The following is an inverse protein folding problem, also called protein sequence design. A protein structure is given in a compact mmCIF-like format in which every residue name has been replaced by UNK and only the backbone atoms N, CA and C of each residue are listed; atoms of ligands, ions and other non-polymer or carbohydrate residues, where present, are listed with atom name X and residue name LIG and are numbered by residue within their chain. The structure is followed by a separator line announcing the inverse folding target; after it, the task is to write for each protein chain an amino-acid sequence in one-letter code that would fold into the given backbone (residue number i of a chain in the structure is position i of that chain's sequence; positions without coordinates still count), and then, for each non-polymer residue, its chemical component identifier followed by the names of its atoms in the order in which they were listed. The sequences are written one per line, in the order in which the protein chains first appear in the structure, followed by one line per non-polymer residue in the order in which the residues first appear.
data_IF_376009962732
#
_entry.id   IF_376009962732
#
_cell.length_a   1.000
_cell.length_b   1.000
_cell.length_c   1.000
_cell.angle_alpha   90.00
_cell.angle_beta   90.00
_cell.angle_gamma   90.00
#
_symmetry.space_group_name_H-M   'P 1'
#
loop_
_entity.id
_entity.type
_entity.pdbx_description
1 polymer ?
#
# COMPACT_ATOMS: atom_id res chain seq x y z
N UNK A 1 -70.39 -31.65 1.69
CA UNK A 1 -70.33 -32.59 0.21
C UNK A 1 -69.22 -31.28 -0.39
N UNK A 2 -67.91 -31.46 -1.13
CA UNK A 2 -67.55 -32.94 -1.16
C UNK A 2 -65.67 -32.82 -0.95
N UNK A 3 -65.00 -33.71 0.17
CA UNK A 3 -63.64 -32.92 0.20
C UNK A 3 -63.11 -33.80 -0.79
N UNK A 4 -61.83 -33.35 -1.22
CA UNK A 4 -61.16 -33.59 -1.81
C UNK A 4 -59.04 -32.94 -1.18
N UNK A 5 -58.83 -34.02 -0.51
CA UNK A 5 -57.52 -33.73 0.03
C UNK A 5 -56.63 -34.21 -1.45
N UNK A 6 -55.48 -33.33 -1.51
CA UNK A 6 -54.82 -33.88 -2.12
C UNK A 6 -53.40 -33.77 -2.02
N UNK A 7 -52.46 -35.03 -1.86
CA UNK A 7 -51.31 -35.02 -0.93
C UNK A 7 -49.98 -34.20 -1.27
N UNK A 8 -49.57 -33.50 -0.36
CA UNK A 8 -47.91 -33.17 0.09
C UNK A 8 -47.12 -33.79 -0.80
N UNK A 9 -46.33 -34.03 -1.58
CA UNK A 9 -44.97 -34.51 -1.68
C UNK A 9 -44.11 -33.31 -1.63
N UNK A 10 -43.41 -33.18 -0.32
CA UNK A 10 -41.81 -32.69 -0.40
C UNK A 10 -40.81 -33.82 -1.04
N UNK A 11 -40.27 -33.33 -2.22
CA UNK A 11 -38.78 -34.13 -2.64
C UNK A 11 -37.71 -33.34 -1.67
N UNK A 12 -37.43 -34.00 -0.85
CA UNK A 12 -36.29 -33.76 -0.08
C UNK A 12 -35.20 -34.30 -1.53
N UNK A 13 -34.90 -33.66 -2.60
CA UNK A 13 -33.39 -33.96 -2.83
C UNK A 13 -31.77 -33.05 -1.87
N UNK A 14 -31.72 -34.18 -0.97
CA UNK A 14 -30.46 -34.10 -0.41
C UNK A 14 -29.26 -34.03 -1.22
N UNK A 15 -29.43 -32.88 -2.32
CA UNK A 15 -27.83 -32.44 -3.44
C UNK A 15 -26.93 -32.01 -2.03
N UNK A 16 -25.89 -33.08 -1.51
CA UNK A 16 -24.49 -32.73 -1.19
C UNK A 16 -24.03 -31.56 -1.97
N UNK A 17 -24.14 -30.30 -1.57
CA UNK A 17 -23.51 -29.71 -2.48
C UNK A 17 -21.97 -29.58 -1.44
N UNK A 18 -20.96 -30.51 -2.04
CA UNK A 18 -19.79 -30.05 -1.61
C UNK A 18 -19.39 -28.77 -2.71
N UNK A 19 -19.64 -27.61 -1.94
CA UNK A 19 -18.91 -26.59 -2.01
C UNK A 19 -17.75 -26.79 -2.06
N UNK A 20 -16.93 -26.95 -3.12
CA UNK A 20 -15.54 -26.89 -3.24
C UNK A 20 -15.19 -25.45 -2.89
N UNK A 21 -15.08 -25.54 -1.91
CA UNK A 21 -14.23 -24.72 -1.41
C UNK A 21 -13.42 -24.15 -2.21
N UNK A 22 -13.47 -22.54 -2.22
CA UNK A 22 -13.02 -21.65 -3.22
C UNK A 22 -11.22 -22.10 -2.85
N UNK A 23 -11.02 -22.73 -3.87
CA UNK A 23 -9.23 -22.56 -4.01
C UNK A 23 -8.93 -21.35 -4.06
N UNK A 24 -8.32 -20.50 -3.08
CA UNK A 24 -8.12 -19.46 -2.71
C UNK A 24 -6.61 -18.92 -3.36
N UNK A 25 -6.97 -18.68 -4.67
CA UNK A 25 -5.53 -18.54 -5.52
C UNK A 25 -5.38 -17.41 -4.97
N UNK A 26 -4.01 -17.75 -4.15
CA UNK A 26 -3.28 -16.61 -3.83
C UNK A 26 -2.80 -15.92 -4.79
N UNK A 27 -2.77 -14.81 -4.57
CA UNK A 27 -2.63 -13.81 -5.98
C UNK A 27 -1.21 -13.34 -5.92
N UNK A 28 -0.20 -14.08 -6.68
CA UNK A 28 1.23 -13.54 -6.14
C UNK A 28 1.94 -12.37 -6.10
N UNK A 29 2.27 -11.21 -5.30
CA UNK A 29 2.73 -10.57 -4.86
C UNK A 29 3.56 -10.13 -5.99
N UNK A 30 3.27 -9.45 -6.81
CA UNK A 30 4.28 -8.61 -7.81
C UNK A 30 4.14 -7.26 -7.58
N UNK A 31 5.01 -6.62 -7.34
CA UNK A 31 5.50 -5.29 -7.35
C UNK A 31 6.73 -4.43 -8.14
N UNK A 32 6.21 -3.16 -8.71
CA UNK A 32 7.10 -2.49 -9.64
C UNK A 32 7.15 -0.92 -9.46
N UNK A 33 8.07 -0.73 -8.92
CA UNK A 33 8.87 0.63 -8.93
C UNK A 33 8.00 1.72 -10.00
N UNK A 34 7.72 2.92 -9.21
CA UNK A 34 7.18 3.61 -10.43
C UNK A 34 7.58 5.33 -9.81
N UNK A 35 9.31 5.45 -10.29
CA UNK A 35 9.79 6.55 -10.18
C UNK A 35 9.29 8.17 -9.87
N UNK A 36 8.95 9.16 -9.17
CA UNK A 36 8.57 10.71 -9.59
C UNK A 36 9.12 11.09 -10.56
N UNK A 37 10.51 11.08 -10.66
CA UNK A 37 11.03 11.57 -11.88
C UNK A 37 10.96 11.26 -13.23
N UNK A 38 10.06 9.88 -13.46
CA UNK A 38 9.95 9.59 -15.32
C UNK A 38 8.44 10.10 -15.52
N UNK A 39 7.49 10.49 -14.48
CA UNK A 39 6.44 11.20 -14.47
C UNK A 39 5.80 12.13 -15.73
N UNK A 40 6.83 13.00 -15.74
CA UNK A 40 6.46 13.53 -17.05
C UNK A 40 6.50 12.93 -18.42
N UNK A 41 7.00 11.99 -18.66
CA UNK A 41 7.48 11.08 -20.11
C UNK A 41 6.50 9.54 -19.65
N UNK A 42 6.32 9.16 -18.51
CA UNK A 42 5.39 8.37 -18.93
C UNK A 42 4.33 8.55 -17.53
N UNK A 43 3.22 8.59 -18.58
CA UNK A 43 1.85 8.99 -17.51
C UNK A 43 1.41 7.34 -16.75
N UNK A 44 0.92 7.67 -15.75
CA UNK A 44 0.48 6.61 -14.84
C UNK A 44 -0.96 5.46 -15.62
N UNK A 45 -1.13 5.93 -17.23
CA UNK A 45 -2.14 5.26 -18.08
C UNK A 45 -1.31 4.32 -19.00
N UNK A 46 -0.03 5.14 -18.92
CA UNK A 46 0.83 4.13 -19.26
C UNK A 46 1.59 2.39 -19.03
N UNK A 47 1.18 2.71 -17.94
CA UNK A 47 1.91 1.55 -16.84
C UNK A 47 1.16 0.20 -17.33
N UNK A 48 1.65 -1.18 -16.87
CA UNK A 48 1.45 -2.29 -17.62
C UNK A 48 0.41 -3.05 -16.28
N UNK A 49 -0.67 -2.58 -15.77
CA UNK A 49 -1.28 -2.53 -14.53
C UNK A 49 -1.99 -4.31 -14.37
N UNK A 50 -1.78 -4.60 -15.20
CA UNK A 50 -1.93 -6.44 -15.60
C UNK A 50 -0.90 -7.16 -15.00
N UNK A 51 0.30 -6.69 -15.28
CA UNK A 51 1.37 -7.68 -14.71
C UNK A 51 1.63 -6.87 -12.93
N UNK A 52 1.39 -6.24 -12.71
CA UNK A 52 1.73 -5.63 -10.85
C UNK A 52 0.33 -6.28 -10.22
N UNK A 53 0.39 -6.52 -9.09
CA UNK A 53 -0.46 -6.33 -7.96
C UNK A 53 -0.42 -4.75 -6.84
N UNK A 54 0.83 -4.21 -6.50
CA UNK A 54 1.46 -3.24 -6.35
C UNK A 54 2.02 -2.52 -7.17
N UNK A 55 1.43 -1.44 -6.81
CA UNK A 55 3.04 0.05 -7.39
C UNK A 55 3.81 0.47 -6.30
N UNK A 56 4.61 0.78 -6.49
CA UNK A 56 5.53 1.06 -5.65
C UNK A 56 5.69 2.59 -6.03
N UNK A 57 5.42 3.67 -5.56
CA UNK A 57 5.03 5.12 -5.84
C UNK A 57 6.66 5.84 -5.40
N UNK A 58 7.66 5.78 -5.98
CA UNK A 58 8.92 5.83 -5.63
C UNK A 58 9.33 7.50 -5.29
N UNK A 59 9.42 7.96 -3.96
CA UNK A 59 10.33 8.80 -3.81
C UNK A 59 9.97 9.64 -2.87
N UNK A 60 10.77 10.27 -1.72
CA UNK A 60 10.31 10.66 -0.58
C UNK A 60 11.58 11.00 0.21
N UNK A 61 11.76 11.90 0.23
CA UNK A 61 12.96 12.49 1.38
C UNK A 61 12.60 12.64 3.14
N UNK A 62 13.40 11.85 3.67
CA UNK A 62 12.42 11.89 5.12
C UNK A 62 13.90 12.47 6.00
N UNK A 63 13.36 13.73 6.68
CA UNK A 63 14.38 14.31 7.30
C UNK A 63 14.32 14.18 8.70
N UNK A 64 15.52 14.60 9.40
CA UNK A 64 16.18 14.40 10.36
C UNK A 64 15.11 15.29 11.44
N UNK A 65 14.13 16.06 11.29
CA UNK A 65 13.36 16.14 12.35
C UNK A 65 11.63 15.70 11.98
N UNK A 66 11.49 14.97 11.43
CA UNK A 66 10.75 13.79 11.54
C UNK A 66 10.07 14.53 10.11
N UNK A 67 10.29 15.35 9.45
CA UNK A 67 9.26 16.11 8.33
C UNK A 67 9.36 15.27 6.76
N UNK A 68 8.95 15.25 6.10
CA UNK A 68 9.01 14.93 4.69
C UNK A 68 8.91 15.05 3.43
N UNK A 69 9.55 15.41 2.28
CA UNK A 69 9.59 16.20 1.40
C UNK A 69 9.44 15.17 0.29
N UNK A 70 8.34 15.40 -0.79
CA UNK A 70 8.44 14.94 -2.13
C UNK A 70 8.48 15.40 -3.50
N UNK A 71 8.47 16.67 -3.61
CA UNK A 71 8.88 17.20 -4.63
C UNK A 71 10.42 16.81 -5.38
N UNK A 72 11.48 16.56 -4.38
CA UNK A 72 12.78 16.38 -4.43
C UNK A 72 13.12 15.55 -5.40
N UNK A 73 11.75 14.47 -5.62
CA UNK A 73 11.70 12.73 -6.08
C UNK A 73 10.96 13.64 -7.22
N UNK A 74 10.09 15.01 -7.50
CA UNK A 74 8.89 14.96 -8.76
C UNK A 74 7.71 14.39 -8.46
N UNK A 75 7.72 14.03 -7.10
CA UNK A 75 6.31 13.83 -6.64
C UNK A 75 4.80 14.90 -6.27
N UNK A 76 5.09 15.89 -7.44
CA UNK A 76 3.72 16.89 -7.24
C UNK A 76 2.52 16.36 -6.50
N UNK A 77 1.84 16.82 -6.03
CA UNK A 77 0.55 16.59 -5.70
C UNK A 77 -0.34 15.91 -6.58
N UNK A 78 0.11 16.81 -8.05
CA UNK A 78 -0.80 16.74 -9.34
C UNK A 78 -0.36 14.78 -9.86
N UNK A 79 1.01 14.87 -9.98
CA UNK A 79 1.27 13.41 -10.19
C UNK A 79 0.80 12.31 -9.18
N UNK A 80 1.06 12.37 -7.91
CA UNK A 80 0.28 11.99 -6.97
C UNK A 80 -0.93 11.54 -6.80
N UNK A 81 -1.97 12.70 -7.33
CA UNK A 81 -3.38 12.37 -7.38
C UNK A 81 -3.92 11.55 -8.19
N UNK A 82 -2.96 11.65 -9.46
CA UNK A 82 -3.31 11.05 -10.68
C UNK A 82 -2.60 9.03 -10.61
N UNK A 83 -1.26 9.67 -10.52
CA UNK A 83 -0.99 7.95 -10.29
C UNK A 83 -1.92 7.02 -9.10
N UNK A 84 -2.59 7.44 -7.93
CA UNK A 84 -3.53 6.85 -7.49
C UNK A 84 -4.50 6.30 -7.55
N UNK A 85 -5.26 7.51 -8.09
CA UNK A 85 -6.76 7.62 -8.95
C UNK A 85 -6.32 6.14 -9.76
N UNK A 86 -5.44 6.13 -10.70
CA UNK A 86 -4.70 5.35 -11.71
C UNK A 86 -5.31 4.04 -11.01
N UNK A 87 -3.95 3.93 -10.07
CA UNK A 87 -3.86 1.81 -9.31
C UNK A 87 -5.33 1.81 -8.66
N UNK A 88 -6.29 2.68 -8.14
CA UNK A 88 -7.73 1.89 -7.64
C UNK A 88 -8.16 1.92 -8.66
N UNK A 89 -8.11 2.40 -10.07
CA UNK A 89 -9.27 2.58 -11.09
C UNK A 89 -8.92 0.54 -11.40
N UNK A 90 -7.32 0.61 -11.63
CA UNK A 90 -6.78 -0.70 -12.03
C UNK A 90 -6.79 -1.68 -10.95
N UNK A 91 -7.76 -1.63 -9.98
CA UNK A 91 -7.97 -2.70 -8.75
C UNK A 91 -6.32 -2.92 -8.21
N UNK A 92 -5.39 -2.15 -8.41
CA UNK A 92 -4.42 -2.68 -7.93
C UNK A 92 -3.97 -1.82 -6.84
N UNK A 93 -2.53 -2.01 -5.60
CA UNK A 93 -2.32 -1.59 -4.46
C UNK A 93 -1.48 -0.18 -4.84
N UNK A 94 -1.35 0.46 -4.25
CA UNK A 94 -0.82 2.33 -4.31
C UNK A 94 0.14 2.20 -2.74
N UNK A 95 1.66 2.03 -2.81
CA UNK A 95 2.46 2.38 -1.36
C UNK A 95 3.07 3.72 -1.88
N UNK A 96 3.47 4.57 -0.88
CA UNK A 96 4.63 5.77 -1.15
C UNK A 96 5.75 5.13 -0.60
N UNK A 97 6.73 4.65 -1.35
CA UNK A 97 8.46 4.97 -0.61
C UNK A 97 8.97 5.93 -0.30
N UNK A 98 9.02 6.13 0.75
CA UNK A 98 10.47 6.90 1.22
C UNK A 98 11.37 6.52 1.78
N UNK A 99 12.47 7.14 0.94
CA UNK A 99 14.13 6.85 1.26
C UNK A 99 14.93 7.11 0.05
N UNK A 100 15.54 5.76 -0.07
CA UNK A 100 16.08 5.03 -1.18
C UNK A 100 17.76 5.29 -1.01
N UNK A 101 18.67 4.97 -1.65
CA UNK A 101 19.98 5.53 -0.82
C UNK A 101 20.28 6.66 -0.97
N UNK A 102 21.51 6.64 -0.20
CA UNK A 102 22.00 7.66 1.11
C UNK A 102 21.10 8.64 1.75
N UNK A 103 19.93 8.14 2.25
CA UNK A 103 19.06 8.94 2.92
C UNK A 103 19.02 8.38 4.59
N UNK A 104 19.94 7.22 5.17
CA UNK A 104 20.28 6.95 6.56
C UNK A 104 20.07 8.44 7.28
N UNK A 105 20.95 9.38 6.90
CA UNK A 105 20.89 10.59 8.32
C UNK A 105 19.58 11.03 8.97
N UNK A 106 18.25 11.34 7.12
CA UNK A 106 17.17 11.51 7.81
C UNK A 106 16.58 10.72 8.65
N UNK A 107 16.34 9.09 8.61
CA UNK A 107 16.12 8.62 8.98
C UNK A 107 16.47 8.31 10.70
N UNK A 108 17.53 8.30 10.17
CA UNK A 108 18.22 8.32 12.30
C UNK A 108 17.74 9.35 13.00
N UNK A 109 17.81 10.63 12.46
CA UNK A 109 17.04 11.73 13.23
C UNK A 109 15.45 11.34 13.46
N UNK A 110 15.16 11.13 12.24
CA UNK A 110 13.40 10.85 11.97
C UNK A 110 13.21 9.75 12.99
N UNK A 111 13.73 8.97 13.64
CA UNK A 111 13.63 7.74 14.38
C UNK A 111 14.12 7.61 15.62
N UNK A 112 14.92 8.72 16.19
CA UNK A 112 15.00 9.21 17.11
C UNK A 112 13.91 9.24 17.95
N UNK A 113 14.12 9.00 19.66
CA UNK A 113 13.00 9.50 21.07
C UNK A 113 12.31 10.87 20.28
N UNK A 114 12.97 11.54 20.39
CA UNK A 114 12.19 13.22 19.89
C UNK A 114 11.59 13.34 19.14
N UNK A 115 11.71 12.85 17.69
CA UNK A 115 10.56 13.04 16.82
C UNK A 115 10.17 11.86 16.10
N UNK A 116 10.66 10.32 16.36
CA UNK A 116 9.47 8.92 16.13
C UNK A 116 8.49 9.08 15.71
N UNK A 117 7.48 9.88 17.12
CA UNK A 117 6.12 9.94 17.40
C UNK A 117 5.22 11.21 16.00
N UNK A 118 6.33 12.21 15.46
CA UNK A 118 5.70 13.25 14.81
C UNK A 118 6.48 12.10 13.38
N UNK A 119 7.21 11.75 12.73
CA UNK A 119 7.66 11.00 11.64
C UNK A 119 6.41 10.13 11.90
N UNK A 120 5.83 9.34 12.69
CA UNK A 120 5.04 8.42 12.00
C UNK A 120 3.71 9.02 12.02
N UNK A 121 3.47 10.07 12.62
CA UNK A 121 1.98 10.79 12.02
C UNK A 121 2.10 11.98 10.86
N UNK A 122 3.77 12.15 10.51
CA UNK A 122 3.71 12.64 9.18
C UNK A 122 3.23 11.30 7.70
N UNK A 123 3.80 10.34 8.44
CA UNK A 123 3.74 9.21 7.37
C UNK A 123 2.16 8.81 7.00
N UNK A 124 1.24 8.57 8.79
CA UNK A 124 0.09 8.58 8.23
C UNK A 124 -0.75 9.40 8.00
N UNK A 125 -0.28 10.72 8.06
CA UNK A 125 -0.97 12.19 7.10
C UNK A 125 -0.98 12.18 5.74
N UNK A 126 0.21 11.54 5.17
CA UNK A 126 0.52 11.72 3.61
C UNK A 126 -0.28 10.74 3.24
N UNK A 127 0.13 9.44 3.34
CA UNK A 127 -0.73 8.07 3.32
C UNK A 127 -2.46 8.52 3.20
N UNK A 128 -3.09 9.05 4.15
CA UNK A 128 -4.65 9.07 4.15
C UNK A 128 -4.74 10.27 3.46
N UNK A 129 -4.25 11.47 3.57
CA UNK A 129 -4.60 12.28 2.22
C UNK A 129 -4.97 12.46 0.80
N UNK A 130 -3.39 11.49 0.75
CA UNK A 130 -3.13 11.58 -0.84
C UNK A 130 -4.13 9.77 -0.98
N UNK A 131 -4.52 9.32 0.04
CA UNK A 131 -5.52 8.30 -0.23
C UNK A 131 -4.61 7.26 -0.65
N UNK A 132 -3.01 6.50 -0.24
CA UNK A 132 -2.36 5.68 -0.32
C UNK A 132 -2.61 4.44 0.55
N UNK A 133 -2.41 3.33 -0.11
CA UNK A 133 -2.73 1.79 0.12
C UNK A 133 -1.91 1.53 1.82
N UNK A 134 -0.91 2.14 1.67
CA UNK A 134 0.20 2.34 2.47
C UNK A 134 1.64 2.82 2.17
N UNK A 135 2.52 2.56 2.81
CA UNK A 135 3.98 2.59 2.79
C UNK A 135 5.19 1.68 2.63
N UNK A 136 6.11 1.93 2.13
CA UNK A 136 7.40 1.58 2.09
C UNK A 136 8.30 2.26 2.84
N UNK A 137 8.93 1.13 3.32
CA UNK A 137 10.32 2.70 4.30
C UNK A 137 11.59 2.15 3.70
N UNK A 138 12.30 2.73 2.57
CA UNK A 138 13.63 2.66 1.91
C UNK A 138 14.84 3.13 2.81
N UNK A 139 14.72 2.88 3.87
CA UNK A 139 15.93 2.74 4.99
C UNK A 139 17.63 2.21 4.48
N UNK A 140 18.33 3.21 3.37
CA UNK A 140 19.62 2.77 3.50
C UNK A 140 21.07 3.91 3.52
N UNK A 141 22.12 3.07 4.36
CA UNK A 141 21.92 1.95 4.83
C UNK A 141 21.38 1.74 6.32
N UNK A 142 20.41 0.64 6.66
CA UNK A 142 20.35 0.73 7.75
C UNK A 142 21.29 0.18 8.79
N UNK A 143 21.98 0.81 9.53
CA UNK A 143 23.60 -0.03 9.96
C UNK A 143 22.67 -0.63 11.45
N UNK A 144 23.46 -0.83 11.65
CA UNK A 144 22.57 -2.29 13.13
C UNK A 144 22.30 -1.51 14.27
N UNK A 145 22.79 -0.63 14.74
CA UNK A 145 22.96 0.33 16.09
C UNK A 145 21.01 1.00 15.72
N UNK A 146 20.66 0.71 15.14
CA UNK A 146 19.43 1.45 14.34
C UNK A 146 18.03 0.22 14.33
N UNK A 147 18.22 -1.20 14.40
CA UNK A 147 17.20 -1.60 14.13
C UNK A 147 16.21 -1.91 15.29
N UNK A 148 16.59 -1.59 16.57
CA UNK A 148 15.26 -1.31 17.55
C UNK A 148 14.86 -0.24 17.26
N UNK A 149 15.07 1.35 16.55
CA UNK A 149 14.33 2.19 16.12
C UNK A 149 13.80 1.86 14.90
N UNK A 150 14.40 0.94 13.98
CA UNK A 150 13.34 0.45 12.84
C UNK A 150 12.07 0.01 13.72
N UNK A 151 12.31 -1.23 14.35
CA UNK A 151 11.24 -1.95 14.88
C UNK A 151 10.08 -1.29 15.75
N UNK A 152 10.99 0.02 16.22
CA UNK A 152 9.53 1.07 16.68
C UNK A 152 9.02 1.50 15.65
N UNK A 153 9.62 1.99 14.31
CA UNK A 153 8.97 2.79 13.64
C UNK A 153 7.87 2.01 12.85
N UNK A 154 8.08 0.49 12.35
CA UNK A 154 7.28 -0.42 11.24
C UNK A 154 5.99 -0.27 12.15
N UNK A 155 6.16 -0.82 13.44
CA UNK A 155 4.82 -1.67 14.23
C UNK A 155 3.61 -0.59 14.10
N UNK A 156 3.82 0.30 14.51
CA UNK A 156 2.45 1.27 14.05
C UNK A 156 2.10 1.24 12.59
N UNK A 157 2.45 1.81 11.77
CA UNK A 157 2.85 1.43 10.51
C UNK A 157 2.03 0.50 10.00
N UNK A 158 2.04 -0.43 10.39
CA UNK A 158 1.49 -2.12 10.10
C UNK A 158 0.03 -1.87 10.62
N UNK A 159 -0.62 -0.68 10.82
CA UNK A 159 -2.17 -0.72 11.64
C UNK A 159 -2.73 0.47 10.27
N UNK A 160 -1.79 0.74 9.40
CA UNK A 160 -2.45 2.14 8.43
C UNK A 160 -3.34 1.07 8.39
#
# INVERSE_FOLDING_TARGET
MTHRFHHIVFYLCSSLWLAALPVQDREIWVSGYYPGWIQETVAPAALPWDSITHLLHFGGTVQADGSITLEDFKLTPSHIKATVAAAHRSQKRVLLVLGGAYTAEGFRGASSDLNRERFIANIVSLVNVYGYDGVDLDWEPLEQQYNAAFQQLVRPCARL
#
